data_IF_791708463280
#
_entry.id   IF_791708463280
#
_cell.length_a   1.000
_cell.length_b   1.000
_cell.length_c   1.000
_cell.angle_alpha   90.00
_cell.angle_beta   90.00
_cell.angle_gamma   90.00
#
_symmetry.space_group_name_H-M   'P 1'
#
loop_
_entity.id
_entity.type
_entity.pdbx_description
1 polymer ?
#
# COMPACT_ATOMS: atom_id res chain seq x y z
N UNK A 1 -7.64 -4.34 -2.04
CA UNK A 1 -6.54 -4.62 -2.62
C UNK A 1 -6.74 -6.35 -2.05
N UNK A 2 -6.23 -7.58 -2.73
CA UNK A 2 -6.79 -8.66 -2.47
C UNK A 2 -5.15 -9.66 -2.38
N UNK A 3 -4.88 -10.36 -1.45
CA UNK A 3 -3.83 -10.86 -1.37
C UNK A 3 -4.68 -12.66 -1.77
N UNK A 4 -3.81 -12.98 -2.39
CA UNK A 4 -3.78 -14.90 -2.78
C UNK A 4 -2.98 -15.29 -2.92
N UNK A 5 -3.33 -16.65 -2.48
CA UNK A 5 -2.44 -17.77 -2.25
C UNK A 5 -1.54 -18.37 -3.53
N UNK A 6 -0.33 -18.30 -4.05
CA UNK A 6 -0.23 -18.31 -5.49
C UNK A 6 -0.43 -19.49 -5.73
N UNK A 7 -0.20 -20.65 -5.09
CA UNK A 7 -0.35 -22.09 -5.85
C UNK A 7 -1.70 -22.52 -5.93
N UNK A 8 -2.87 -21.74 -5.40
CA UNK A 8 -3.84 -22.58 -4.72
C UNK A 8 -4.93 -21.18 -6.16
N UNK A 9 -4.55 -20.23 -5.91
CA UNK A 9 -4.92 -18.73 -6.30
C UNK A 9 -6.51 -18.57 -4.90
N UNK A 10 -6.17 -19.75 -4.06
CA UNK A 10 -7.35 -19.24 -2.73
C UNK A 10 -7.27 -17.48 -2.18
N UNK A 11 -7.99 -16.95 -2.07
CA UNK A 11 -7.85 -15.55 -1.34
C UNK A 11 -7.47 -16.08 -0.08
N UNK A 12 -6.92 -15.23 0.69
CA UNK A 12 -6.32 -15.33 2.02
C UNK A 12 -6.88 -14.48 2.71
N UNK A 13 -7.07 -13.08 1.76
CA UNK A 13 -7.19 -11.29 2.63
C UNK A 13 -7.80 -10.57 1.90
N UNK A 14 -8.39 -9.75 2.18
CA UNK A 14 -8.98 -8.20 1.30
C UNK A 14 -8.51 -6.99 2.20
N UNK A 15 -7.47 -6.34 1.89
CA UNK A 15 -7.47 -4.67 2.43
C UNK A 15 -8.31 -3.82 1.52
N UNK A 16 -8.77 -3.18 2.76
CA UNK A 16 -9.28 -1.10 1.95
C UNK A 16 -8.99 -0.47 3.09
N UNK A 17 -8.86 0.61 3.60
CA UNK A 17 -9.41 1.51 4.26
C UNK A 17 -10.51 1.57 5.41
N UNK A 18 -10.31 1.91 6.50
CA UNK A 18 -11.36 2.44 7.12
C UNK A 18 -12.35 3.24 6.39
N UNK A 19 -11.88 3.99 6.38
CA UNK A 19 -12.64 5.25 5.19
C UNK A 19 -13.67 4.52 4.56
N UNK A 20 -13.23 3.82 3.40
CA UNK A 20 -14.34 3.53 2.33
C UNK A 20 -15.31 2.69 2.84
N UNK A 21 -15.51 2.16 4.21
CA UNK A 21 -15.91 1.42 4.43
C UNK A 21 -17.55 2.46 5.33
N UNK A 22 -17.09 3.43 5.60
CA UNK A 22 -17.87 4.28 6.56
C UNK A 22 -18.79 5.17 5.72
N UNK A 23 -20.05 4.70 6.11
CA UNK A 23 -21.26 5.23 5.29
C UNK A 23 -21.81 6.88 5.67
N UNK A 24 -20.76 7.03 6.45
CA UNK A 24 -20.78 8.91 6.23
C UNK A 24 -19.95 9.53 5.57
N UNK A 25 -18.79 8.52 4.99
CA UNK A 25 -17.66 9.15 3.64
C UNK A 25 -18.59 8.55 2.48
N UNK A 26 -19.34 7.83 2.93
CA UNK A 26 -20.05 7.49 1.43
C UNK A 26 -20.85 8.81 -0.60
N UNK A 27 -20.26 9.78 0.51
CA UNK A 27 -20.58 11.00 -0.11
C UNK A 27 -19.83 12.06 0.20
N UNK A 28 -19.50 12.90 -0.98
CA UNK A 28 -18.61 13.98 -0.67
C UNK A 28 -16.83 14.37 0.35
N UNK A 29 -16.44 12.91 0.00
CA UNK A 29 -15.58 12.68 0.83
C UNK A 29 -14.33 12.21 -0.27
N UNK A 30 -14.71 12.32 -1.43
CA UNK A 30 -13.47 11.68 -2.84
C UNK A 30 -14.08 10.03 -2.45
N UNK A 31 -13.28 9.41 -3.69
CA UNK A 31 -13.20 8.65 -4.63
C UNK A 31 -12.75 7.48 -3.13
N UNK A 32 -11.99 7.60 -2.63
CA UNK A 32 -11.13 6.73 -1.22
C UNK A 32 -11.13 4.91 -2.13
N UNK A 33 -10.20 5.20 -3.55
CA UNK A 33 -9.71 4.02 -4.25
C UNK A 33 -8.71 4.31 -4.77
N UNK A 34 -7.87 2.64 -4.63
CA UNK A 34 -6.81 2.88 -5.38
C UNK A 34 -6.43 2.83 -6.38
N UNK A 35 -5.82 3.99 -7.15
CA UNK A 35 -5.27 4.34 -8.18
C UNK A 35 -4.40 3.14 -8.71
N UNK A 36 -3.43 3.32 -8.01
CA UNK A 36 -2.04 2.75 -8.56
C UNK A 36 -1.05 1.65 -6.88
N UNK A 37 -0.89 0.48 -7.60
CA UNK A 37 0.18 -0.03 -6.42
C UNK A 37 2.00 -0.13 -6.84
N UNK A 38 2.86 0.43 -6.29
CA UNK A 38 3.99 0.02 -5.99
C UNK A 38 4.48 -1.02 -4.99
N UNK A 39 5.11 -2.59 -5.59
CA UNK A 39 6.01 -3.39 -4.73
C UNK A 39 7.09 -2.37 -4.15
N UNK A 40 7.93 -2.49 -2.62
CA UNK A 40 9.06 -2.28 -2.59
C UNK A 40 10.04 -3.19 -3.66
N UNK A 41 10.84 -2.33 -4.14
CA UNK A 41 12.37 -3.12 -4.93
C UNK A 41 13.05 -4.28 -4.00
N UNK A 42 13.37 -3.86 -2.41
CA UNK A 42 14.18 -4.71 -1.96
C UNK A 42 13.46 -5.42 -0.66
N UNK A 43 11.77 -4.80 -1.01
CA UNK A 43 11.25 -5.99 -0.12
C UNK A 43 10.09 -6.56 -0.39
N UNK A 44 9.73 -7.46 -1.09
CA UNK A 44 8.57 -8.19 -1.68
C UNK A 44 7.55 -8.09 -0.84
N UNK A 45 7.44 -8.19 0.27
CA UNK A 45 6.06 -8.00 1.24
C UNK A 45 5.77 -6.58 1.31
N UNK A 46 6.20 -5.78 0.82
CA UNK A 46 6.01 -4.15 1.06
C UNK A 46 5.65 -3.69 -0.17
N UNK A 47 4.33 -3.20 -0.03
CA UNK A 47 3.89 -2.54 -1.38
C UNK A 47 3.27 -0.86 -0.62
N UNK A 48 3.32 0.31 -2.06
CA UNK A 48 2.68 1.35 -1.72
C UNK A 48 1.80 1.53 -2.19
N UNK A 49 0.22 2.03 -1.75
CA UNK A 49 -0.82 2.25 -2.39
C UNK A 49 -1.26 3.66 -2.73
N UNK A 50 -1.32 4.42 -3.84
CA UNK A 50 -1.73 5.88 -4.33
C UNK A 50 -3.40 5.82 -4.36
N UNK A 51 -3.81 6.22 -3.26
CA UNK A 51 -5.41 6.29 -3.01
C UNK A 51 -5.91 7.69 -3.61
N UNK A 52 -6.72 8.20 -4.20
CA UNK A 52 -7.76 9.21 -4.13
C UNK A 52 -8.32 9.62 -2.91
N UNK A 53 -7.86 10.33 -2.35
CA UNK A 53 -8.52 11.37 -0.74
C UNK A 53 -8.00 10.06 0.05
N UNK A 54 -7.56 9.28 0.23
CA UNK A 54 -7.05 8.63 1.61
C UNK A 54 -5.58 8.82 1.22
N UNK A 55 -4.45 9.30 0.82
CA UNK A 55 -3.26 9.83 0.76
C UNK A 55 -2.73 8.54 0.11
N UNK A 56 -1.20 8.50 0.57
CA UNK A 56 -0.57 7.13 0.26
C UNK A 56 -0.45 6.15 1.72
N UNK A 57 -0.63 4.49 1.37
CA UNK A 57 -1.00 3.89 2.08
C UNK A 57 0.70 2.55 2.04
N UNK A 58 1.03 2.12 3.22
CA UNK A 58 2.32 1.21 2.99
C UNK A 58 1.40 -0.05 3.70
N UNK A 59 1.42 -0.99 3.13
CA UNK A 59 0.88 -2.34 3.47
C UNK A 59 2.10 -3.35 3.20
N UNK A 60 2.03 -4.45 4.17
CA UNK A 60 2.95 -5.41 4.12
C UNK A 60 2.06 -6.67 4.15
N UNK A 61 2.37 -7.83 3.81
CA UNK A 61 2.22 -9.17 3.64
C UNK A 61 2.34 -9.59 5.07
N UNK A 62 1.91 -10.13 5.83
CA UNK A 62 2.57 -10.61 7.34
C UNK A 62 1.66 -11.39 7.72
N UNK A 63 2.38 -12.77 7.89
CA UNK A 63 1.88 -14.18 8.25
C UNK A 63 3.10 -14.28 9.54
N UNK A 64 1.70 -15.11 10.22
CA UNK A 64 2.41 -15.34 11.95
C UNK A 64 3.14 -14.05 12.66
N UNK A 65 2.70 -12.35 12.33
CA UNK A 65 3.55 -12.14 13.05
C UNK A 65 4.69 -10.95 12.49
N UNK A 66 4.94 -12.05 11.39
CA UNK A 66 6.47 -11.44 11.10
C UNK A 66 5.97 -11.51 9.39
N UNK A 67 6.95 -9.94 8.76
CA UNK A 67 6.76 -9.69 6.95
C UNK A 67 6.94 -11.33 6.53
N UNK A 68 6.36 -11.35 5.19
CA UNK A 68 5.96 -12.39 4.42
C UNK A 68 7.77 -12.84 4.28
N UNK A 69 8.32 -14.00 4.06
CA UNK A 69 9.47 -14.49 3.10
C UNK A 69 9.20 -15.66 2.59
N UNK A 70 9.68 -15.70 1.70
CA UNK A 70 9.28 -16.88 0.75
C UNK A 70 10.06 -17.82 0.91
N UNK A 71 11.22 -17.71 1.49
CA UNK A 71 12.39 -18.77 1.33
C UNK A 71 12.24 -19.36 3.52
N UNK A 72 11.31 -18.87 4.08
CA UNK A 72 10.75 -19.55 4.93
C UNK A 72 9.45 -19.67 5.23
N UNK A 73 8.47 -19.01 4.85
CA UNK A 73 6.85 -19.23 4.59
C UNK A 73 6.60 -20.43 3.77
N UNK A 74 6.16 -21.77 4.15
CA UNK A 74 5.80 -22.54 3.39
C UNK A 74 3.87 -22.95 3.77
N UNK A 75 3.40 -22.04 4.86
CA UNK A 75 1.84 -22.08 4.98
C UNK A 75 1.60 -20.80 5.02
N UNK A 76 0.76 -20.05 3.63
CA UNK A 76 0.28 -18.71 3.85
C UNK A 76 -0.87 -18.80 4.86
N UNK A 77 -1.79 -20.01 4.74
CA UNK A 77 -3.16 -19.24 5.44
C UNK A 77 -3.28 -18.66 6.68
N UNK A 78 -2.27 -18.03 7.11
CA UNK A 78 -1.68 -17.39 8.36
C UNK A 78 -1.98 -16.25 7.69
N UNK A 79 -0.98 -15.86 6.05
CA UNK A 79 -0.67 -14.77 6.10
C UNK A 79 -2.00 -13.42 5.64
N UNK A 80 -1.75 -11.78 5.98
CA UNK A 80 -2.99 -10.89 5.89
C UNK A 80 -1.96 -9.76 5.63
N UNK A 81 -3.01 -8.41 4.52
CA UNK A 81 -2.12 -7.86 4.70
C UNK A 81 -2.29 -6.69 5.65
N UNK A 82 -1.31 -5.94 6.35
CA UNK A 82 -1.39 -5.22 7.43
C UNK A 82 -1.33 -3.73 6.60
N UNK A 83 -1.78 -2.84 7.03
CA UNK A 83 -0.97 -0.95 6.93
C UNK A 83 -0.10 -1.11 7.82
N UNK A 84 0.99 -1.08 7.55
CA UNK A 84 2.22 -0.63 8.15
C UNK A 84 2.71 0.92 8.00
N UNK A 85 2.13 1.68 7.55
CA UNK A 85 3.09 3.64 7.40
C UNK A 85 1.86 3.87 5.99
N UNK A 86 2.41 5.18 6.10
CA UNK A 86 1.43 6.17 5.09
C UNK A 86 1.42 7.54 5.46
N UNK A 87 0.87 8.30 4.85
CA UNK A 87 0.87 10.10 4.77
C UNK A 87 -0.24 10.65 3.96
N UNK A 88 -1.24 11.06 4.75
CA UNK A 88 -1.72 12.23 4.34
C UNK A 88 -2.23 13.52 4.75
N UNK A 89 -1.77 14.22 3.80
CA UNK A 89 -1.67 15.76 4.16
C UNK A 89 -3.12 16.33 4.94
N UNK A 90 -2.98 17.31 5.60
CA UNK A 90 -4.11 18.08 6.54
C UNK A 90 -5.37 18.61 5.77
N UNK A 91 -4.41 18.72 4.28
CA UNK A 91 -5.13 19.35 3.20
C UNK A 91 -6.31 18.92 2.68
N UNK A 92 -5.83 17.29 2.43
CA UNK A 92 -5.97 16.37 1.53
C UNK A 92 -4.81 16.00 0.80
N UNK A 93 -5.18 14.95 -0.23
CA UNK A 93 -4.13 14.42 -1.26
C UNK A 93 -5.52 13.62 -2.28
N UNK A 94 -4.73 13.66 -3.45
CA UNK A 94 -5.79 13.51 -4.69
C UNK A 94 -4.32 12.08 -5.55
N UNK A 95 -3.61 11.84 -5.06
CA UNK A 95 -2.64 10.57 -5.95
C UNK A 95 -3.09 9.81 -6.59
N UNK A 96 -2.24 9.94 -7.90
CA UNK A 96 -2.74 9.12 -9.30
C UNK A 96 -1.69 8.45 -9.16
N UNK A 97 -0.47 8.14 -8.91
CA UNK A 97 0.19 7.67 -9.18
C UNK A 97 1.31 7.09 -7.90
N UNK A 98 2.21 5.77 -8.31
CA UNK A 98 2.81 6.14 -7.18
C UNK A 98 4.40 4.59 -7.67
N UNK A 99 5.04 5.24 -7.42
CA UNK A 99 6.49 4.81 -8.16
C UNK A 99 7.33 3.82 -7.27
N UNK A 100 8.90 3.35 -7.28
CA UNK A 100 9.39 2.76 -6.37
C UNK A 100 10.68 2.70 -6.80
N UNK A 101 12.01 3.23 -6.66
CA UNK A 101 13.32 2.41 -6.78
C UNK A 101 14.26 3.12 -5.90
N UNK A 102 14.92 2.35 -5.96
CA UNK A 102 16.33 2.07 -5.25
C UNK A 102 17.06 3.33 -5.85
N UNK A 103 17.72 4.18 -4.81
CA UNK A 103 19.01 5.36 -5.08
C UNK A 103 20.13 5.27 -4.97
N UNK A 104 21.13 6.00 -5.35
CA UNK A 104 22.37 5.74 -5.33
C UNK A 104 22.70 4.90 -3.81
N UNK A 105 22.78 5.71 -3.17
CA UNK A 105 22.48 6.11 -1.56
C UNK A 105 22.11 4.41 -0.93
N UNK A 106 21.32 3.44 -1.86
CA UNK A 106 21.18 2.54 -1.63
C UNK A 106 19.57 2.50 -0.73
N UNK A 107 19.02 3.53 -0.39
CA UNK A 107 17.50 3.67 -0.25
C UNK A 107 16.33 3.66 -0.84
N UNK A 108 15.17 2.96 -0.67
CA UNK A 108 13.92 2.99 -1.65
C UNK A 108 13.49 4.38 -1.24
N UNK A 109 12.95 5.20 -2.17
CA UNK A 109 12.38 6.29 -2.82
C UNK A 109 11.32 5.79 -3.18
N UNK A 110 10.30 6.52 -2.74
CA UNK A 110 8.70 6.19 -3.19
C UNK A 110 8.10 7.69 -3.63
N UNK A 111 7.94 7.51 -5.15
CA UNK A 111 7.20 8.66 -5.87
C UNK A 111 6.29 8.80 -5.93
N UNK A 112 5.31 9.57 -5.11
CA UNK A 112 3.68 9.87 -5.28
C UNK A 112 3.50 10.95 -6.10
N UNK A 113 2.44 10.52 -7.51
CA UNK A 113 2.37 11.66 -8.03
C UNK A 113 0.55 11.95 -7.54
N UNK A 114 0.65 13.84 -7.02
CA UNK A 114 -0.93 13.97 -6.77
C UNK A 114 -0.95 15.10 -7.59
N UNK A 115 -2.24 14.85 -7.98
CA UNK A 115 -3.30 15.75 -8.59
C UNK A 115 -3.38 17.49 -8.32
N UNK A 116 -3.17 17.31 -7.32
CA UNK A 116 -3.33 18.89 -6.63
C UNK A 116 -1.84 19.51 -6.82
N UNK A 117 -0.67 18.96 -6.22
CA UNK A 117 0.36 19.35 -5.90
C UNK A 117 1.58 18.89 -6.65
N UNK A 118 1.21 17.70 -7.73
CA UNK A 118 2.24 17.47 -8.67
C UNK A 118 3.16 16.40 -8.38
N UNK A 119 4.63 15.94 -7.26
CA UNK A 119 5.41 14.96 -6.57
C UNK A 119 5.77 15.32 -5.90
N UNK A 120 5.34 14.57 -4.89
CA UNK A 120 5.76 14.27 -3.42
C UNK A 120 6.96 12.48 -3.10
N UNK A 121 8.07 12.99 -2.87
CA UNK A 121 9.23 11.96 -2.56
C UNK A 121 8.95 11.68 -0.89
N UNK A 122 8.90 10.57 -0.80
CA UNK A 122 9.14 9.65 0.44
C UNK A 122 10.20 8.83 0.70
N UNK A 123 11.11 8.69 1.72
CA UNK A 123 11.85 7.74 1.83
C UNK A 123 11.38 6.69 3.05
N UNK A 124 11.67 4.97 2.65
CA UNK A 124 11.65 4.18 3.36
C UNK A 124 12.97 3.91 4.16
N UNK A 125 12.75 4.39 5.56
CA UNK A 125 14.06 4.23 6.74
C UNK A 125 14.67 2.71 6.77
#
# INVERSE_FOLDING_TARGET
MHLYDTATITELDTFAIDEAHDPDYAFGYGDLSVHEVAVDPQDPSLAYLAYYSGGLRAIQIMCDGEPYDPETVTDTSGCELVEVGGYLDEAGNDFWGVETFVGEDGMTYVLASDRDSGLWIFVDP
#
